data_IF_450598425190
#
_entry.id   IF_450598425190
#
_cell.length_a   1.000
_cell.length_b   1.000
_cell.length_c   1.000
_cell.angle_alpha   90.00
_cell.angle_beta   90.00
_cell.angle_gamma   90.00
#
_symmetry.space_group_name_H-M   'P 1'
#
loop_
_entity.id
_entity.type
_entity.pdbx_description
1 polymer ?
#
# COMPACT_ATOMS: atom_id res chain seq x y z
N UNK A 1 0.22 -2.00 -6.15
CA UNK A 1 -0.18 -0.66 -5.61
C UNK A 1 0.99 0.55 -6.03
N UNK A 2 -0.12 1.73 -6.09
CA UNK A 2 0.51 3.11 -6.63
C UNK A 2 1.36 3.72 -5.36
N UNK A 3 2.52 4.23 -5.97
CA UNK A 3 3.74 4.19 -5.04
C UNK A 3 3.17 5.93 -4.43
N UNK A 4 1.83 6.53 -4.94
CA UNK A 4 1.79 7.45 -4.16
C UNK A 4 0.65 7.08 -3.08
N UNK A 5 -0.32 5.63 -3.10
CA UNK A 5 -0.94 5.20 -2.34
C UNK A 5 0.17 4.61 -1.13
N UNK A 6 1.29 4.18 -1.39
CA UNK A 6 2.21 3.95 -0.65
C UNK A 6 2.85 4.89 0.49
N UNK A 7 3.45 5.73 -0.39
CA UNK A 7 3.85 7.10 0.74
C UNK A 7 2.64 7.93 1.38
N UNK A 8 1.12 7.77 1.22
CA UNK A 8 0.00 8.05 2.00
C UNK A 8 -0.50 6.90 3.26
N UNK A 9 -0.32 5.90 2.98
CA UNK A 9 -0.34 4.52 3.42
C UNK A 9 0.66 4.99 5.00
N UNK A 10 2.26 4.55 4.61
CA UNK A 10 3.24 5.08 5.82
C UNK A 10 3.18 6.44 6.25
N UNK A 11 2.26 7.18 5.37
CA UNK A 11 2.46 8.53 6.72
C UNK A 11 1.30 8.11 7.46
N UNK A 12 -0.29 7.55 7.05
CA UNK A 12 -1.09 7.35 7.96
C UNK A 12 -0.58 6.59 9.17
N UNK A 13 -0.17 5.36 8.45
CA UNK A 13 1.00 4.41 9.45
C UNK A 13 1.64 5.12 10.66
N UNK A 14 2.88 6.03 10.15
CA UNK A 14 3.51 6.83 10.97
C UNK A 14 2.66 7.57 12.03
N UNK A 15 0.91 7.96 11.89
CA UNK A 15 0.42 8.80 13.19
C UNK A 15 -0.47 7.93 13.49
N UNK A 16 -0.20 6.36 13.52
CA UNK A 16 -0.53 5.32 14.44
C UNK A 16 -2.33 5.12 13.63
N UNK A 17 -2.19 5.03 12.61
CA UNK A 17 -3.69 4.74 11.87
C UNK A 17 -3.51 3.22 11.56
N UNK A 18 -4.44 2.40 11.91
CA UNK A 18 -4.69 1.27 10.94
C UNK A 18 -4.56 0.92 9.31
N UNK A 19 -4.16 1.14 8.89
CA UNK A 19 -4.22 0.76 7.52
C UNK A 19 -3.72 -0.05 6.71
N UNK A 20 -4.95 -0.24 5.24
CA UNK A 20 -5.22 -1.33 4.96
C UNK A 20 -4.77 -0.70 2.62
N UNK A 21 -4.03 -1.10 2.34
CA UNK A 21 -4.07 -1.17 1.40
C UNK A 21 -4.68 -1.90 0.57
N UNK A 22 -5.44 -2.00 -0.47
CA UNK A 22 -5.88 -2.31 -1.49
C UNK A 22 -5.51 -2.48 -2.89
N UNK A 23 -4.83 -3.55 -2.95
CA UNK A 23 -3.37 -3.81 -4.16
C UNK A 23 -3.88 -3.46 -5.71
N UNK A 24 -5.26 -4.45 -5.74
CA UNK A 24 -6.10 -4.29 -7.14
C UNK A 24 -7.59 -3.15 -7.43
N UNK A 25 -7.09 -2.15 -6.54
CA UNK A 25 -8.14 -0.84 -6.85
C UNK A 25 -7.06 0.30 -7.29
N UNK A 26 -6.14 -0.35 -7.34
CA UNK A 26 -4.68 1.42 -7.95
C UNK A 26 -3.60 0.06 -9.06
N UNK A 27 -3.47 1.33 -9.94
CA UNK A 27 -2.41 0.75 -10.70
C UNK A 27 -1.18 1.88 -10.24
N UNK A 28 0.03 0.86 -10.48
CA UNK A 28 1.16 1.53 -10.36
C UNK A 28 2.39 1.39 -11.36
N UNK A 29 3.22 2.36 -11.62
CA UNK A 29 4.43 2.53 -12.63
C UNK A 29 5.89 2.32 -11.77
N UNK A 30 6.51 1.60 -11.99
CA UNK A 30 8.32 1.52 -11.54
C UNK A 30 9.08 2.76 -12.16
N UNK A 31 9.54 3.79 -11.34
CA UNK A 31 10.39 4.92 -11.60
C UNK A 31 11.87 4.65 -11.21
N UNK A 32 12.68 3.69 -12.39
CA UNK A 32 13.65 3.75 -11.79
C UNK A 32 14.93 4.68 -11.64
N UNK A 33 14.57 6.23 -12.48
CA UNK A 33 15.51 7.31 -12.25
C UNK A 33 14.98 7.80 -10.46
N UNK A 34 14.05 7.35 -10.05
CA UNK A 34 13.76 7.98 -8.76
C UNK A 34 14.23 7.39 -7.77
N UNK A 35 14.43 5.67 -7.90
CA UNK A 35 14.98 4.65 -7.79
C UNK A 35 13.14 4.28 -6.64
N UNK A 36 12.19 4.33 -7.06
CA UNK A 36 10.47 3.96 -6.92
C UNK A 36 10.36 2.82 -7.53
N UNK A 37 10.15 1.78 -6.64
CA UNK A 37 9.98 0.67 -7.56
C UNK A 37 8.77 -0.22 -6.62
N UNK A 38 7.74 -0.68 -7.13
CA UNK A 38 6.51 -1.10 -6.45
C UNK A 38 6.90 -2.20 -5.59
N UNK A 39 8.00 -3.05 -5.73
CA UNK A 39 8.36 -4.29 -4.99
C UNK A 39 8.81 -3.72 -3.56
N UNK A 40 9.99 -2.91 -3.51
CA UNK A 40 10.61 -1.96 -2.64
C UNK A 40 9.46 -1.67 -1.59
N UNK A 41 8.54 -0.27 -2.31
CA UNK A 41 7.33 0.25 -1.38
C UNK A 41 6.54 -0.84 -0.94
N UNK A 42 6.63 -2.08 -1.13
CA UNK A 42 5.08 -3.54 -0.79
C UNK A 42 6.16 -3.80 0.31
N UNK A 43 7.50 -4.28 0.41
CA UNK A 43 8.07 -4.56 1.53
C UNK A 43 8.14 -3.88 2.52
N UNK A 44 8.67 -2.49 2.55
CA UNK A 44 8.83 -1.24 3.19
C UNK A 44 7.29 -1.29 4.09
N UNK A 45 6.43 -1.09 3.37
CA UNK A 45 5.08 -0.87 3.68
C UNK A 45 4.49 -2.23 5.02
N UNK A 46 4.52 -3.54 4.05
CA UNK A 46 4.90 -4.68 5.06
C UNK A 46 5.64 -4.71 6.71
N UNK A 47 6.84 -3.93 6.26
CA UNK A 47 7.45 -4.01 7.58
C UNK A 47 7.27 -2.71 8.38
N UNK A 48 6.20 -1.78 8.04
CA UNK A 48 5.95 -0.64 9.13
C UNK A 48 4.56 -1.07 9.19
N UNK A 49 3.64 -2.74 9.13
CA UNK A 49 3.01 -2.99 9.40
C UNK A 49 1.32 -2.91 8.82
N UNK A 50 1.91 -2.00 7.61
CA UNK A 50 0.88 -1.59 6.19
C UNK A 50 0.03 -3.15 5.78
N UNK A 51 -1.24 -3.65 6.26
CA UNK A 51 -1.79 -4.69 5.36
C UNK A 51 -2.31 -4.88 3.94
N UNK A 52 -1.28 -5.61 2.96
CA UNK A 52 -1.68 -5.51 1.57
C UNK A 52 -2.85 -6.35 1.34
N UNK A 53 -3.99 -5.64 0.99
CA UNK A 53 -5.28 -6.74 0.58
C UNK A 53 -6.21 -6.59 -0.69
N UNK A 54 -6.75 -6.97 -0.66
CA UNK A 54 -7.86 -7.16 -2.04
C UNK A 54 -9.15 -6.50 -1.86
N UNK A 55 -9.74 -5.92 -3.28
CA UNK A 55 -11.11 -5.67 -2.59
C UNK A 55 -11.64 -6.26 -2.54
N UNK A 56 -11.75 -7.83 -3.32
CA UNK A 56 -12.83 -8.82 -2.15
C UNK A 56 -12.76 -8.80 -0.78
N UNK A 57 -11.33 -9.15 0.03
CA UNK A 57 -10.73 -9.38 1.36
C UNK A 57 -11.96 -7.97 1.75
N UNK A 58 -11.84 -7.27 1.67
CA UNK A 58 -12.39 -5.89 2.47
C UNK A 58 -13.64 -6.42 2.12
N UNK A 59 -14.40 -6.40 1.38
CA UNK A 59 -16.08 -6.69 0.55
C UNK A 59 -16.27 -7.89 1.62
N UNK A 60 -15.79 -8.68 1.65
CA UNK A 60 -15.82 -9.82 2.29
C UNK A 60 -16.58 -9.53 3.91
N UNK A 61 -15.19 -8.37 4.72
CA UNK A 61 -15.38 -8.19 6.14
C UNK A 61 -16.26 -7.22 6.83
N UNK A 62 -16.78 -6.28 5.78
CA UNK A 62 -18.15 -5.52 5.50
C UNK A 62 -19.39 -5.93 5.56
N UNK A 63 -19.61 -6.74 4.60
CA UNK A 63 -20.88 -7.55 4.13
C UNK A 63 -21.10 -8.68 5.26
#
# INVERSE_FOLDING_TARGET
>A
ANICCFFAARDLRRQGFQVLLVEDASAGIDVPAADLFQDKARAEGRQLGIAYVTTEEVLTAVG
#
